data_IF_244277349801
#
_entry.id   IF_244277349801
#
_cell.length_a   1.000
_cell.length_b   1.000
_cell.length_c   1.000
_cell.angle_alpha   90.00
_cell.angle_beta   90.00
_cell.angle_gamma   90.00
#
_symmetry.space_group_name_H-M   'P 1'
#
loop_
_entity.id
_entity.type
_entity.pdbx_description
1 polymer ?
#
# COMPACT_ATOMS: atom_id res chain seq x y z
N UNK A 1 78.03 -51.12 19.84
CA UNK A 1 79.20 -51.83 20.29
C UNK A 1 79.07 -53.31 20.62
N UNK A 2 79.32 -54.16 20.06
CA UNK A 2 79.84 -55.36 20.32
C UNK A 2 79.12 -56.74 20.25
N UNK A 3 79.01 -58.08 20.35
CA UNK A 3 79.61 -58.64 19.17
C UNK A 3 79.10 -59.75 18.78
N UNK A 4 79.46 -60.40 18.03
CA UNK A 4 79.20 -61.97 17.09
C UNK A 4 79.62 -63.03 18.21
N UNK A 5 79.49 -64.50 17.80
CA UNK A 5 79.50 -65.14 16.85
C UNK A 5 78.78 -66.69 16.66
N UNK A 6 78.94 -66.88 15.49
CA UNK A 6 79.33 -68.32 14.76
C UNK A 6 78.56 -69.81 15.39
N UNK A 7 77.85 -69.91 14.26
CA UNK A 7 77.70 -71.09 14.08
C UNK A 7 77.07 -72.00 13.33
N UNK A 8 77.90 -72.80 12.23
CA UNK A 8 78.28 -73.80 10.87
C UNK A 8 76.88 -74.47 10.70
N UNK A 9 76.33 -74.81 9.25
CA UNK A 9 76.75 -76.07 8.64
C UNK A 9 75.55 -76.25 7.62
N UNK A 10 75.91 -76.63 6.35
CA UNK A 10 75.20 -77.47 5.31
C UNK A 10 74.38 -76.91 4.26
N UNK A 11 75.45 -76.59 2.93
CA UNK A 11 74.33 -76.61 1.75
C UNK A 11 74.06 -77.95 1.63
N UNK A 12 72.66 -78.48 0.81
CA UNK A 12 72.39 -79.40 -0.01
C UNK A 12 71.72 -79.00 -0.64
N UNK A 13 72.46 -78.68 -2.16
CA UNK A 13 71.86 -78.92 -3.76
C UNK A 13 71.28 -80.19 -3.88
N UNK A 14 69.82 -80.34 -4.13
CA UNK A 14 69.50 -81.29 -4.51
C UNK A 14 68.38 -80.70 -6.02
N UNK A 15 69.64 -80.96 -6.84
CA UNK A 15 69.31 -81.08 -8.68
C UNK A 15 68.19 -82.37 -8.84
N UNK A 16 66.60 -81.63 -8.83
CA UNK A 16 65.67 -82.43 -9.26
C UNK A 16 65.65 -82.63 -10.74
N UNK A 17 66.09 -83.91 -11.67
CA UNK A 17 65.67 -84.00 -13.03
C UNK A 17 64.75 -83.58 -13.92
N UNK A 18 64.48 -82.62 -14.75
CA UNK A 18 63.46 -82.27 -15.33
C UNK A 18 63.28 -84.13 -16.11
N UNK A 19 61.78 -83.91 -16.29
CA UNK A 19 61.19 -85.17 -16.60
C UNK A 19 60.36 -83.91 -17.92
N UNK A 20 61.51 -84.27 -19.30
CA UNK A 20 61.01 -83.77 -20.18
C UNK A 20 59.62 -84.15 -20.37
N UNK A 21 58.10 -84.15 -20.66
CA UNK A 21 57.25 -84.84 -21.13
C UNK A 21 57.49 -83.80 -22.34
N UNK A 22 57.19 -84.76 -23.46
CA UNK A 22 57.02 -83.53 -24.71
C UNK A 22 55.21 -83.43 -24.56
N UNK A 23 54.95 -82.43 -23.93
CA UNK A 23 53.56 -81.93 -24.96
C UNK A 23 53.90 -81.09 -26.25
N UNK A 24 53.54 -81.61 -26.76
CA UNK A 24 53.77 -81.15 -28.61
C UNK A 24 53.02 -80.06 -27.75
N UNK A 25 53.36 -78.66 -27.87
CA UNK A 25 52.87 -77.30 -27.81
C UNK A 25 52.08 -76.96 -29.61
N UNK A 26 50.76 -77.16 -29.35
CA UNK A 26 50.38 -76.31 -30.88
C UNK A 26 50.95 -75.43 -31.44
N UNK A 27 51.32 -75.66 -32.75
CA UNK A 27 51.98 -74.45 -32.95
C UNK A 27 51.00 -73.04 -32.58
N UNK A 28 52.25 -72.12 -32.19
CA UNK A 28 51.83 -71.17 -31.53
C UNK A 28 50.79 -70.24 -32.67
N UNK A 29 49.69 -70.23 -32.82
CA UNK A 29 48.88 -69.06 -33.95
C UNK A 29 48.49 -68.17 -33.27
N UNK A 30 49.17 -66.94 -33.68
CA UNK A 30 48.97 -65.26 -33.49
C UNK A 30 47.93 -64.44 -33.09
N UNK A 31 47.20 -65.18 -34.23
CA UNK A 31 45.47 -65.02 -34.35
C UNK A 31 44.12 -65.67 -33.11
N UNK A 32 44.81 -66.94 -33.39
CA UNK A 32 44.16 -67.74 -32.17
C UNK A 32 44.45 -67.24 -30.29
N UNK A 33 45.46 -66.75 -30.38
CA UNK A 33 46.20 -65.92 -28.94
C UNK A 33 45.48 -64.26 -28.71
N UNK A 34 45.28 -63.91 -29.72
CA UNK A 34 45.13 -62.24 -29.60
C UNK A 34 43.51 -62.60 -29.34
N UNK A 35 42.47 -63.10 -30.55
CA UNK A 35 41.02 -64.02 -30.33
C UNK A 35 40.69 -64.78 -28.71
N UNK A 36 42.05 -64.82 -28.12
CA UNK A 36 41.59 -65.48 -26.88
C UNK A 36 41.62 -64.69 -25.63
N UNK A 37 42.67 -64.05 -25.58
CA UNK A 37 42.58 -62.76 -24.95
C UNK A 37 41.46 -61.42 -24.96
N UNK A 38 40.88 -61.46 -25.94
CA UNK A 38 39.80 -60.65 -26.55
C UNK A 38 38.67 -60.93 -25.86
N UNK A 39 38.39 -62.61 -25.71
CA UNK A 39 37.26 -62.70 -25.63
C UNK A 39 37.93 -62.92 -24.51
N UNK A 40 38.18 -63.22 -23.39
CA UNK A 40 38.37 -63.60 -22.01
C UNK A 40 38.78 -62.11 -21.57
N UNK A 41 39.14 -61.47 -22.08
CA UNK A 41 38.95 -59.68 -21.46
C UNK A 41 37.31 -59.49 -21.30
N UNK A 42 36.69 -59.66 -22.82
CA UNK A 42 35.16 -59.32 -22.68
C UNK A 42 34.28 -59.85 -21.68
N UNK A 43 34.57 -61.61 -21.69
CA UNK A 43 33.70 -62.30 -20.92
C UNK A 43 34.04 -62.33 -19.03
N UNK A 44 34.95 -61.72 -19.03
CA UNK A 44 35.21 -61.16 -17.54
C UNK A 44 34.74 -59.66 -17.37
N UNK A 45 34.29 -58.89 -18.16
CA UNK A 45 33.34 -57.50 -18.48
C UNK A 45 32.07 -57.73 -18.28
N UNK A 46 31.16 -57.45 -16.64
CA UNK A 46 30.13 -57.84 -16.61
C UNK A 46 29.52 -56.31 -17.58
N UNK A 47 29.70 -55.53 -17.61
CA UNK A 47 28.84 -54.75 -18.80
C UNK A 47 28.61 -55.22 -19.83
N UNK A 48 30.13 -55.97 -20.62
CA UNK A 48 29.75 -57.12 -21.82
C UNK A 48 28.79 -58.22 -21.57
N UNK A 49 28.98 -58.72 -20.57
CA UNK A 49 28.21 -60.06 -20.83
C UNK A 49 26.65 -59.53 -20.07
N UNK A 50 26.71 -58.78 -19.60
CA UNK A 50 24.74 -58.09 -19.51
C UNK A 50 24.63 -57.82 -21.13
N UNK A 51 25.22 -56.36 -21.41
CA UNK A 51 25.17 -55.90 -22.76
C UNK A 51 24.72 -56.90 -24.29
N UNK A 52 25.70 -57.60 -24.07
CA UNK A 52 25.87 -58.23 -25.56
C UNK A 52 25.88 -59.64 -24.79
N UNK A 53 25.10 -60.59 -24.53
CA UNK A 53 25.32 -61.98 -24.23
C UNK A 53 25.04 -62.82 -25.77
N UNK A 54 24.46 -62.03 -26.69
CA UNK A 54 24.57 -63.32 -27.80
C UNK A 54 25.90 -63.07 -28.82
N UNK A 55 26.41 -62.00 -28.40
CA UNK A 55 27.90 -61.85 -29.67
C UNK A 55 28.85 -62.76 -29.10
N UNK A 56 28.93 -62.64 -27.33
CA UNK A 56 29.82 -62.57 -26.56
C UNK A 56 30.09 -64.49 -27.01
N UNK A 57 28.78 -65.10 -26.95
CA UNK A 57 28.43 -66.61 -27.71
C UNK A 57 28.69 -66.89 -28.80
N UNK A 58 28.28 -66.38 -29.72
CA UNK A 58 29.26 -66.47 -31.08
C UNK A 58 30.74 -65.92 -31.38
N UNK A 59 31.57 -65.25 -30.51
CA UNK A 59 32.73 -65.13 -30.26
C UNK A 59 33.46 -66.21 -29.43
N UNK A 60 32.81 -66.93 -28.44
CA UNK A 60 33.16 -68.07 -28.06
C UNK A 60 33.46 -69.66 -29.18
N UNK A 61 32.08 -69.66 -30.11
CA UNK A 61 32.02 -70.68 -30.39
C UNK A 61 32.67 -70.68 -32.08
N UNK A 62 32.94 -68.98 -32.38
CA UNK A 62 34.16 -68.91 -33.37
C UNK A 62 35.51 -69.35 -32.65
N UNK A 63 36.07 -68.97 -31.56
CA UNK A 63 37.10 -69.56 -31.10
C UNK A 63 37.49 -70.74 -30.73
N UNK A 64 36.57 -71.32 -29.89
CA UNK A 64 36.58 -72.88 -30.22
C UNK A 64 36.54 -73.54 -31.23
N UNK A 65 36.11 -72.80 -32.72
CA UNK A 65 36.28 -73.50 -33.69
C UNK A 65 37.83 -73.57 -33.92
N UNK A 66 38.48 -71.89 -34.13
CA UNK A 66 39.90 -71.61 -34.40
C UNK A 66 40.93 -72.77 -33.68
N UNK A 67 40.58 -72.82 -32.21
CA UNK A 67 41.17 -73.45 -31.03
C UNK A 67 41.23 -75.11 -31.83
N UNK A 68 40.20 -75.92 -32.73
CA UNK A 68 40.01 -77.54 -32.82
C UNK A 68 40.71 -77.24 -34.39
N UNK A 69 41.38 -76.64 -35.02
CA UNK A 69 41.64 -76.12 -36.35
C UNK A 69 42.91 -76.48 -36.20
N UNK A 70 43.50 -75.22 -35.14
CA UNK A 70 44.70 -75.42 -34.91
C UNK A 70 45.72 -76.50 -34.33
N UNK A 71 44.41 -77.12 -33.12
CA UNK A 71 45.04 -78.91 -32.63
C UNK A 71 44.96 -79.84 -33.54
N UNK A 72 43.95 -79.51 -34.97
CA UNK A 72 44.13 -80.38 -35.65
C UNK A 72 45.10 -80.52 -36.65
N UNK A 73 46.07 -79.28 -36.85
CA UNK A 73 47.36 -78.64 -38.14
C UNK A 73 46.47 -78.72 -39.49
N UNK A 74 45.35 -77.77 -39.23
CA UNK A 74 44.68 -77.39 -40.23
C UNK A 74 45.38 -75.85 -41.27
N UNK A 75 44.94 -76.00 -42.30
CA UNK A 75 45.34 -74.77 -42.79
C UNK A 75 44.93 -73.15 -42.36
N UNK A 76 46.50 -72.66 -42.13
CA UNK A 76 46.67 -71.25 -41.74
C UNK A 76 45.33 -70.17 -41.62
N UNK A 77 44.98 -70.39 -42.93
CA UNK A 77 43.62 -69.43 -43.61
C UNK A 77 42.86 -69.38 -43.00
N UNK A 78 41.95 -71.01 -42.49
CA UNK A 78 41.29 -71.47 -41.88
C UNK A 78 41.08 -71.30 -40.15
N UNK A 79 42.12 -71.37 -39.82
CA UNK A 79 42.53 -70.93 -38.33
C UNK A 79 42.40 -69.23 -38.42
N UNK A 80 43.37 -68.51 -38.81
CA UNK A 80 43.32 -67.11 -39.36
C UNK A 80 41.77 -66.54 -39.29
N UNK A 81 40.72 -67.14 -40.54
CA UNK A 81 39.59 -66.92 -40.55
C UNK A 81 38.25 -66.90 -39.39
N UNK A 82 38.39 -68.30 -38.74
CA UNK A 82 37.85 -68.47 -37.43
C UNK A 82 38.22 -67.80 -36.10
N UNK A 83 39.62 -67.17 -36.10
CA UNK A 83 40.23 -66.38 -35.16
C UNK A 83 39.67 -64.81 -35.49
N UNK A 84 39.92 -64.50 -36.43
CA UNK A 84 39.32 -63.22 -36.84
C UNK A 84 38.05 -63.21 -36.89
N UNK A 85 36.74 -64.27 -37.19
CA UNK A 85 35.04 -64.37 -36.94
C UNK A 85 34.80 -64.00 -35.13
N UNK A 86 36.18 -65.20 -34.28
CA UNK A 86 35.92 -64.58 -33.09
C UNK A 86 36.56 -63.29 -32.71
N UNK A 87 37.57 -62.38 -32.94
CA UNK A 87 37.42 -60.93 -32.95
C UNK A 87 36.22 -60.53 -33.12
N UNK A 88 36.21 -59.97 -34.48
CA UNK A 88 34.62 -59.38 -34.56
C UNK A 88 33.18 -59.14 -33.48
N UNK A 89 33.09 -60.43 -33.43
CA UNK A 89 31.86 -60.59 -32.79
C UNK A 89 32.84 -60.26 -30.90
N UNK A 90 33.55 -60.39 -30.61
CA UNK A 90 34.00 -59.58 -29.10
C UNK A 90 34.28 -57.72 -29.52
N UNK A 91 34.53 -57.61 -30.56
CA UNK A 91 34.34 -56.42 -31.08
C UNK A 91 32.80 -55.82 -30.80
N UNK A 92 32.33 -56.68 -31.80
CA UNK A 92 30.38 -56.43 -31.39
C UNK A 92 29.95 -56.27 -30.59
N UNK A 93 30.66 -57.38 -29.38
CA UNK A 93 30.01 -56.88 -28.04
C UNK A 93 30.66 -55.68 -26.92
N UNK A 94 31.49 -55.64 -27.54
CA UNK A 94 32.17 -54.38 -26.68
C UNK A 94 31.53 -52.99 -27.51
N UNK A 95 30.95 -52.87 -28.51
CA UNK A 95 30.13 -51.48 -28.91
C UNK A 95 28.75 -51.77 -28.74
N UNK A 96 28.10 -52.82 -28.27
CA UNK A 96 26.93 -52.79 -27.74
C UNK A 96 27.02 -52.42 -26.00
N UNK A 97 27.99 -52.81 -25.55
CA UNK A 97 28.16 -52.81 -24.08
C UNK A 97 28.45 -51.08 -24.14
N UNK A 98 29.23 -50.29 -25.05
CA UNK A 98 29.01 -48.84 -25.00
C UNK A 98 27.66 -48.09 -25.72
N UNK A 99 27.11 -48.91 -26.33
CA UNK A 99 25.61 -48.23 -26.86
C UNK A 99 24.91 -48.36 -25.34
N UNK A 100 24.83 -49.16 -24.89
CA UNK A 100 23.77 -49.48 -23.56
C UNK A 100 24.02 -48.67 -22.50
N UNK A 101 25.33 -48.51 -22.11
CA UNK A 101 26.25 -47.73 -21.05
C UNK A 101 25.34 -45.99 -21.66
N UNK A 102 25.48 -45.72 -22.28
CA UNK A 102 25.61 -44.49 -23.22
C UNK A 102 23.99 -43.83 -23.21
N UNK A 103 23.39 -45.44 -23.61
CA UNK A 103 21.63 -44.98 -23.38
C UNK A 103 20.99 -45.37 -22.14
N UNK A 104 21.90 -45.60 -20.68
CA UNK A 104 21.72 -46.00 -19.71
C UNK A 104 22.23 -44.22 -19.24
N UNK A 105 22.75 -43.84 -19.69
CA UNK A 105 23.63 -42.37 -19.20
C UNK A 105 22.41 -41.10 -19.83
N UNK A 106 21.96 -41.07 -21.28
CA UNK A 106 21.22 -40.31 -21.96
C UNK A 106 19.67 -40.36 -20.73
N UNK A 107 19.30 -41.69 -20.27
CA UNK A 107 17.50 -41.86 -19.28
C UNK A 107 18.46 -41.42 -18.40
N UNK A 108 19.45 -41.18 -17.38
CA UNK A 108 19.35 -40.53 -16.43
C UNK A 108 19.47 -39.20 -16.38
N UNK A 109 20.12 -38.75 -17.30
CA UNK A 109 20.06 -37.48 -17.77
C UNK A 109 18.97 -36.23 -17.61
N UNK A 110 18.12 -37.41 -18.80
CA UNK A 110 16.99 -36.89 -18.97
C UNK A 110 15.97 -36.58 -17.98
N UNK A 111 16.04 -37.67 -16.52
CA UNK A 111 15.38 -37.49 -15.57
C UNK A 111 15.73 -36.37 -14.67
N UNK A 112 17.13 -36.08 -14.70
CA UNK A 112 17.43 -34.90 -14.18
C UNK A 112 17.01 -33.83 -14.58
N UNK A 113 17.00 -33.86 -16.24
CA UNK A 113 16.11 -32.53 -16.48
C UNK A 113 14.95 -32.68 -16.12
N UNK A 114 14.31 -33.44 -16.36
CA UNK A 114 13.02 -33.68 -16.08
C UNK A 114 12.39 -33.11 -14.73
N UNK A 115 13.35 -33.43 -13.74
CA UNK A 115 13.14 -33.18 -12.61
C UNK A 115 13.64 -31.43 -11.96
N UNK A 116 14.75 -30.98 -12.59
CA UNK A 116 15.04 -29.70 -12.40
C UNK A 116 13.93 -29.06 -13.47
N UNK A 117 13.37 -29.46 -14.60
CA UNK A 117 12.09 -28.17 -15.07
C UNK A 117 10.84 -28.53 -14.44
N UNK A 118 10.29 -29.41 -13.69
CA UNK A 118 9.31 -29.68 -12.63
C UNK A 118 9.41 -28.71 -11.80
N UNK A 119 10.90 -28.60 -10.82
CA UNK A 119 11.44 -28.04 -9.65
C UNK A 119 11.56 -26.08 -10.17
N UNK A 120 11.62 -25.79 -11.48
CA UNK A 120 11.48 -25.00 -11.82
C UNK A 120 10.52 -24.41 -11.91
N UNK A 121 9.05 -25.09 -12.69
CA UNK A 121 8.02 -24.43 -12.95
C UNK A 121 7.12 -24.68 -11.14
N UNK A 122 7.53 -24.99 -10.70
CA UNK A 122 7.23 -25.31 -9.17
C UNK A 122 7.29 -23.65 -8.83
N UNK A 123 8.53 -23.38 -8.68
CA UNK A 123 9.13 -22.08 -8.16
C UNK A 123 8.89 -20.90 -8.80
N UNK A 124 8.50 -21.05 -9.74
CA UNK A 124 7.63 -19.93 -11.19
C UNK A 124 6.06 -19.90 -10.38
N UNK A 125 5.31 -20.95 -10.08
CA UNK A 125 4.05 -21.00 -10.08
C UNK A 125 4.17 -20.21 -8.11
N UNK A 126 5.22 -20.86 -7.32
CA UNK A 126 5.15 -20.33 -6.46
C UNK A 126 5.59 -18.63 -6.54
N UNK A 127 6.29 -17.98 -6.94
CA UNK A 127 6.63 -16.80 -7.08
C UNK A 127 5.15 -15.93 -7.95
N UNK A 128 4.49 -16.29 -8.91
CA UNK A 128 3.51 -16.26 -9.20
C UNK A 128 2.47 -15.89 -8.47
N UNK A 129 2.10 -16.75 -7.53
CA UNK A 129 1.04 -17.04 -6.25
C UNK A 129 1.80 -15.72 -5.37
N UNK A 130 2.87 -15.82 -4.51
CA UNK A 130 3.33 -14.65 -3.87
C UNK A 130 2.73 -13.71 -4.59
N UNK A 131 3.58 -12.86 -5.59
CA UNK A 131 3.19 -11.56 -6.39
C UNK A 131 1.57 -11.40 -6.42
N UNK A 132 0.94 -12.36 -6.86
CA UNK A 132 -0.56 -12.47 -6.89
C UNK A 132 -1.21 -12.10 -5.37
N UNK A 133 -0.74 -12.53 -4.30
CA UNK A 133 -1.20 -12.19 -2.62
C UNK A 133 -0.69 -10.90 -2.46
N UNK A 134 0.30 -10.03 -2.90
CA UNK A 134 1.00 -9.23 -2.46
C UNK A 134 0.29 -8.34 -3.40
N UNK A 135 -0.55 -8.03 -4.38
CA UNK A 135 -1.36 -7.38 -5.46
C UNK A 135 -2.66 -7.45 -4.60
N UNK A 136 -2.74 -8.09 -4.21
CA UNK A 136 -4.46 -8.26 -3.28
C UNK A 136 -4.72 -8.02 -2.53
N UNK A 137 -3.75 -8.09 -1.59
CA UNK A 137 -3.44 -6.83 -0.03
C UNK A 137 -2.96 -6.05 -0.29
N UNK A 138 -2.35 -5.26 -1.19
CA UNK A 138 -2.20 -3.88 -1.91
C UNK A 138 -3.44 -2.99 -2.28
N UNK A 139 -3.85 -3.74 -2.92
CA UNK A 139 -5.58 -3.77 -3.46
C UNK A 139 -6.33 -3.33 -2.55
N UNK A 140 -6.65 -4.20 -1.19
CA UNK A 140 -7.61 -4.58 -0.13
C UNK A 140 -6.82 -2.58 0.58
N UNK A 141 -5.27 -2.67 0.76
CA UNK A 141 -5.52 -1.31 1.54
C UNK A 141 -5.57 0.06 1.22
N UNK A 142 -5.37 -0.62 -0.26
CA UNK A 142 -6.12 0.93 -0.93
C UNK A 142 -7.09 0.93 -1.14
N UNK A 143 -8.16 -0.23 -0.87
CA UNK A 143 -10.06 -0.33 -0.85
C UNK A 143 -9.93 0.41 0.43
N UNK A 144 -9.64 0.25 1.54
CA UNK A 144 -9.79 0.97 2.78
C UNK A 144 -9.15 2.22 2.67
N UNK A 145 -8.42 2.78 2.31
CA UNK A 145 -7.62 4.18 2.51
C UNK A 145 -8.90 4.57 1.71
N UNK A 146 -9.47 4.20 0.66
CA UNK A 146 -10.45 4.62 -0.29
C UNK A 146 -12.04 5.26 0.31
N UNK A 147 -12.09 3.71 1.53
CA UNK A 147 -13.36 3.75 2.08
C UNK A 147 -13.39 5.11 3.23
N UNK A 148 -12.09 5.27 3.93
CA UNK A 148 -11.73 6.03 4.86
C UNK A 148 -11.73 7.69 4.50
N UNK A 149 -11.00 7.88 3.45
CA UNK A 149 -11.01 9.06 2.56
C UNK A 149 -12.78 9.59 2.42
N UNK A 150 -13.21 8.44 2.09
CA UNK A 150 -15.09 8.69 1.62
C UNK A 150 -15.95 9.23 2.71
N UNK A 151 -15.56 8.52 4.25
CA UNK A 151 -15.87 9.05 5.11
C UNK A 151 -15.60 10.03 5.40
N UNK A 152 -14.47 10.48 5.91
CA UNK A 152 -13.73 11.59 5.70
C UNK A 152 -14.59 12.99 5.11
N UNK A 153 -14.54 13.03 3.48
CA UNK A 153 -15.37 13.47 3.01
C UNK A 153 -16.65 13.44 3.39
N UNK A 154 -17.36 13.04 3.42
CA UNK A 154 -18.95 12.98 3.80
C UNK A 154 -19.49 13.69 4.93
N UNK A 155 -18.43 13.41 6.19
CA UNK A 155 -18.42 14.28 7.37
C UNK A 155 -18.24 15.77 7.18
N UNK A 156 -16.90 15.62 6.66
CA UNK A 156 -16.80 17.48 6.51
C UNK A 156 -17.70 18.12 5.70
N UNK A 157 -18.61 17.50 4.31
CA UNK A 157 -19.53 17.82 3.86
C UNK A 157 -21.20 18.15 4.81
N UNK A 158 -20.68 16.94 5.61
CA UNK A 158 -22.06 17.20 6.26
C UNK A 158 -21.91 18.55 7.72
N UNK A 159 -20.70 18.75 7.96
CA UNK A 159 -20.42 19.83 9.05
C UNK A 159 -20.66 20.91 8.20
N UNK A 160 -20.01 21.26 6.89
CA UNK A 160 -20.38 22.50 6.09
C UNK A 160 -21.39 22.95 5.63
N UNK A 161 -22.26 21.88 5.39
CA UNK A 161 -24.21 21.89 5.53
C UNK A 161 -24.78 22.61 6.18
N UNK A 162 -24.34 22.02 7.91
CA UNK A 162 -24.85 22.50 8.98
C UNK A 162 -24.22 23.94 9.49
N UNK A 163 -23.13 24.55 8.85
CA UNK A 163 -22.27 25.45 9.15
C UNK A 163 -22.93 26.79 8.14
N UNK A 164 -23.33 26.37 7.08
CA UNK A 164 -24.30 26.80 5.83
C UNK A 164 -25.38 27.29 6.52
N UNK A 165 -26.33 26.32 7.11
CA UNK A 165 -27.31 26.51 7.36
C UNK A 165 -27.34 27.35 8.57
N UNK A 166 -26.54 27.53 9.46
CA UNK A 166 -26.88 28.09 10.85
C UNK A 166 -26.41 29.64 10.22
N UNK A 167 -25.07 30.75 9.31
CA UNK A 167 -25.27 31.19 8.67
C UNK A 167 -26.23 31.76 7.91
N UNK A 168 -26.81 30.64 7.19
CA UNK A 168 -28.33 31.15 6.44
C UNK A 168 -29.45 31.66 7.59
N UNK A 169 -29.27 31.09 8.37
CA UNK A 169 -30.65 31.33 9.83
C UNK A 169 -30.10 32.37 9.99
N UNK A 170 -28.91 33.01 11.27
CA UNK A 170 -28.62 34.26 11.46
C UNK A 170 -28.34 35.38 10.07
N UNK A 171 -28.44 35.08 8.83
CA UNK A 171 -28.50 36.22 8.17
C UNK A 171 -30.15 36.56 8.02
N UNK A 172 -31.03 35.33 7.85
CA UNK A 172 -32.04 35.55 7.69
C UNK A 172 -32.54 36.55 9.30
N UNK A 173 -32.54 36.00 10.50
CA UNK A 173 -32.49 37.10 11.87
C UNK A 173 -32.21 38.48 11.78
N UNK A 174 -31.03 38.45 10.91
CA UNK A 174 -30.57 39.83 11.12
C UNK A 174 -31.20 40.83 9.87
N UNK A 175 -31.81 40.09 8.85
CA UNK A 175 -32.13 40.93 8.14
C UNK A 175 -33.88 41.08 8.44
N UNK A 176 -34.51 40.11 9.40
CA UNK A 176 -36.00 40.77 9.97
C UNK A 176 -35.65 41.74 10.87
N UNK A 177 -34.48 41.81 11.45
CA UNK A 177 -34.06 43.12 12.43
C UNK A 177 -34.06 44.31 11.79
N UNK A 178 -33.97 44.63 10.47
CA UNK A 178 -33.32 45.24 9.36
C UNK A 178 -32.37 45.72 10.56
N UNK A 179 -31.49 45.33 10.89
CA UNK A 179 -30.29 45.45 11.18
C UNK A 179 -29.22 45.50 10.27
N UNK A 180 -28.44 46.67 10.14
CA UNK A 180 -27.24 46.70 9.15
C UNK A 180 -25.45 46.24 9.53
N UNK A 181 -25.06 45.78 9.18
CA UNK A 181 -23.47 45.45 9.74
C UNK A 181 -22.59 46.18 9.35
N UNK A 182 -21.91 47.00 10.30
CA UNK A 182 -20.96 48.18 10.68
C UNK A 182 -19.73 47.92 11.31
N UNK A 183 -18.68 48.92 11.52
CA UNK A 183 -17.81 48.32 12.07
C UNK A 183 -18.25 48.37 13.51
N UNK A 184 -19.11 48.74 14.06
CA UNK A 184 -19.65 48.95 15.25
C UNK A 184 -20.78 47.67 15.57
N UNK A 185 -20.19 46.82 14.90
CA UNK A 185 -21.04 45.43 15.13
C UNK A 185 -22.71 45.26 14.16
N UNK A 186 -23.39 44.84 14.60
CA UNK A 186 -24.67 45.28 14.29
C UNK A 186 -25.98 45.90 14.30
N UNK A 187 -26.40 47.18 14.33
CA UNK A 187 -26.81 48.36 14.16
C UNK A 187 -28.01 48.52 13.67
N UNK A 188 -29.22 48.57 14.37
CA UNK A 188 -30.73 48.40 14.11
C UNK A 188 -30.86 50.03 14.36
N UNK A 189 -31.17 50.73 13.32
CA UNK A 189 -31.29 52.21 13.53
C UNK A 189 -33.18 51.85 13.15
N UNK A 190 -33.53 52.87 14.21
CA UNK A 190 -34.91 52.56 14.64
C UNK A 190 -35.26 54.37 14.36
N UNK A 191 -35.52 55.08 13.14
CA UNK A 191 -35.83 56.69 13.02
C UNK A 191 -37.02 57.08 13.32
N UNK A 192 -37.57 57.98 12.84
CA UNK A 192 -38.57 59.25 13.37
C UNK A 192 -40.11 58.39 13.51
N UNK A 193 -40.51 56.98 13.02
CA UNK A 193 -41.45 56.28 13.28
C UNK A 193 -41.63 56.16 14.70
N UNK A 194 -40.50 55.98 15.57
CA UNK A 194 -40.52 55.70 16.97
C UNK A 194 -41.26 56.52 17.66
N UNK A 195 -41.17 57.71 17.38
CA UNK A 195 -41.78 59.06 18.79
C UNK A 195 -42.14 59.80 17.70
N UNK A 196 -43.54 60.12 18.57
CA UNK A 196 -43.88 61.60 17.63
C UNK A 196 -43.29 62.93 18.30
N UNK A 197 -43.44 64.09 17.30
CA UNK A 197 -42.29 65.17 17.29
C UNK A 197 -42.57 65.53 19.30
N UNK A 198 -41.12 65.86 19.68
CA UNK A 198 -41.10 66.49 20.81
C UNK A 198 -41.59 65.14 21.60
N UNK A 199 -41.86 64.18 21.58
CA UNK A 199 -41.93 63.29 22.50
C UNK A 199 -40.80 61.67 22.64
N UNK A 200 -41.20 61.34 23.66
CA UNK A 200 -39.96 60.12 24.16
C UNK A 200 -41.16 58.38 24.36
N UNK A 201 -42.28 59.06 24.24
CA UNK A 201 -43.21 57.97 24.15
C UNK A 201 -43.43 57.03 22.56
N UNK A 202 -43.35 55.79 22.69
CA UNK A 202 -43.05 54.75 21.73
C UNK A 202 -44.10 54.77 20.91
N UNK A 203 -44.08 54.80 19.56
CA UNK A 203 -45.31 54.83 18.45
C UNK A 203 -45.75 53.58 18.36
N UNK A 204 -46.86 53.24 17.57
CA UNK A 204 -47.52 51.27 17.71
C UNK A 204 -46.59 50.97 17.12
N UNK A 205 -45.83 51.88 15.50
CA UNK A 205 -44.57 50.91 15.17
C UNK A 205 -43.50 50.91 15.29
N UNK A 206 -42.89 51.94 16.31
CA UNK A 206 -41.93 52.03 17.25
C UNK A 206 -41.77 50.54 18.12
N UNK A 207 -42.76 50.22 18.98
CA UNK A 207 -43.22 48.88 19.94
C UNK A 207 -42.82 48.36 19.17
N UNK A 208 -43.46 47.66 18.04
CA UNK A 208 -43.40 46.46 17.07
C UNK A 208 -41.83 46.51 16.82
N UNK A 209 -41.04 46.99 16.59
CA UNK A 209 -39.54 47.20 16.01
C UNK A 209 -38.40 46.99 17.50
N UNK A 210 -38.96 47.07 18.93
CA UNK A 210 -38.61 46.73 19.79
C UNK A 210 -38.62 45.44 20.23
N UNK A 211 -40.13 45.10 20.16
CA UNK A 211 -40.56 44.13 20.46
C UNK A 211 -39.60 42.79 19.36
N UNK A 212 -39.67 43.32 18.33
CA UNK A 212 -38.92 42.42 16.89
C UNK A 212 -37.16 41.98 18.16
N UNK A 213 -36.65 43.26 18.55
CA UNK A 213 -35.46 43.57 19.07
C UNK A 213 -35.99 42.20 20.53
N UNK A 214 -36.56 42.35 21.44
CA UNK A 214 -36.91 41.92 22.49
C UNK A 214 -36.52 40.46 22.14
N UNK A 215 -37.28 39.59 20.93
CA UNK A 215 -36.94 38.02 20.87
C UNK A 215 -35.78 37.51 20.69
N UNK A 216 -35.42 38.86 19.28
CA UNK A 216 -33.97 38.51 19.39
C UNK A 216 -33.22 38.27 20.65
N UNK A 217 -32.48 39.53 21.65
CA UNK A 217 -32.31 39.31 22.11
C UNK A 217 -32.48 38.18 23.57
N UNK A 218 -33.55 37.66 23.06
CA UNK A 218 -34.18 36.33 24.00
C UNK A 218 -33.30 35.02 23.83
N UNK A 219 -33.45 35.17 22.35
CA UNK A 219 -32.75 33.94 21.79
C UNK A 219 -31.22 33.92 21.49
N UNK A 220 -31.02 35.11 21.91
CA UNK A 220 -29.33 35.26 22.28
C UNK A 220 -28.64 35.81 23.17
N UNK A 221 -28.79 35.00 24.23
CA UNK A 221 -28.35 35.54 25.64
C UNK A 221 -26.97 36.12 25.76
N UNK A 222 -26.16 35.66 25.13
CA UNK A 222 -24.91 36.45 24.75
C UNK A 222 -24.72 37.34 24.45
N UNK A 223 -25.60 38.22 23.96
CA UNK A 223 -25.44 39.51 23.40
C UNK A 223 -26.04 40.16 24.29
N UNK A 224 -25.27 41.68 24.48
CA UNK A 224 -25.91 43.09 24.50
C UNK A 224 -25.78 44.17 24.10
N UNK A 225 -26.96 45.34 24.61
CA UNK A 225 -27.71 46.33 23.33
C UNK A 225 -26.61 47.55 23.98
N UNK A 226 -26.09 48.12 23.09
CA UNK A 226 -26.29 49.90 23.41
C UNK A 226 -26.90 50.52 22.63
N UNK A 227 -28.01 51.41 23.57
CA UNK A 227 -28.94 52.14 23.28
C UNK A 227 -28.63 53.86 23.04
N UNK A 228 -28.38 54.16 21.78
CA UNK A 228 -28.09 55.46 21.39
C UNK A 228 -29.28 56.29 21.01
N UNK A 229 -29.56 57.17 21.39
CA UNK A 229 -30.24 58.47 21.54
C UNK A 229 -29.92 59.63 20.55
N UNK A 230 -30.69 60.12 19.47
CA UNK A 230 -30.32 61.30 18.75
C UNK A 230 -31.39 62.32 18.72
N UNK A 231 -31.30 63.18 18.47
CA UNK A 231 -32.31 64.27 17.91
C UNK A 231 -31.57 64.84 16.79
N UNK A 232 -32.58 66.09 16.14
CA UNK A 232 -32.40 67.15 14.94
C UNK A 232 -31.71 68.14 15.84
N UNK A 233 -31.54 69.47 15.02
CA UNK A 233 -30.51 70.12 15.41
C UNK A 233 -31.88 71.88 15.87
N UNK A 234 -32.78 71.26 15.99
CA UNK A 234 -34.05 72.29 16.19
C UNK A 234 -34.17 72.35 17.38
N UNK A 235 -33.75 73.47 18.39
CA UNK A 235 -33.87 73.69 20.04
C UNK A 235 -33.08 73.83 20.61
N UNK A 236 -32.68 74.44 22.00
CA UNK A 236 -31.60 73.85 22.61
C UNK A 236 -30.32 72.74 22.71
N UNK A 237 -29.52 72.64 22.41
CA UNK A 237 -28.37 71.64 22.52
C UNK A 237 -28.59 71.05 24.16
N UNK A 238 -28.92 71.89 25.15
CA UNK A 238 -29.46 70.86 26.85
C UNK A 238 -30.73 69.96 26.89
N UNK A 239 -31.78 70.71 25.88
CA UNK A 239 -33.18 70.16 26.19
C UNK A 239 -33.03 68.73 25.11
N UNK A 240 -32.34 68.90 23.57
CA UNK A 240 -31.56 67.82 23.09
C UNK A 240 -31.28 66.81 23.56
N UNK A 241 -30.57 66.86 24.36
CA UNK A 241 -29.50 66.03 25.33
C UNK A 241 -30.51 64.99 25.87
N UNK A 242 -31.38 66.27 26.88
CA UNK A 242 -32.13 65.18 27.85
C UNK A 242 -32.92 64.66 26.68
N UNK A 243 -33.71 64.96 25.48
CA UNK A 243 -34.42 64.47 25.10
C UNK A 243 -34.31 63.10 24.07
N UNK A 244 -32.73 63.23 23.41
CA UNK A 244 -31.93 62.30 23.33
C UNK A 244 -31.97 60.78 24.36
N UNK A 245 -31.73 61.60 25.75
CA UNK A 245 -31.79 60.02 26.97
C UNK A 245 -33.00 60.05 27.52
N UNK A 246 -33.79 60.40 27.55
CA UNK A 246 -35.06 59.71 27.44
C UNK A 246 -35.69 59.17 26.79
N UNK A 247 -35.28 59.21 25.14
CA UNK A 247 -35.74 58.16 24.09
C UNK A 247 -34.67 56.96 24.32
N UNK A 248 -33.79 56.94 24.31
CA UNK A 248 -32.67 55.89 24.49
C UNK A 248 -33.82 55.26 25.93
N UNK A 249 -33.88 55.88 26.73
CA UNK A 249 -34.40 54.99 28.10
C UNK A 249 -35.67 54.56 27.85
N UNK A 250 -36.54 54.57 26.93
CA UNK A 250 -37.83 54.82 26.57
C UNK A 250 -37.84 53.00 25.94
N UNK A 251 -36.81 52.55 25.41
CA UNK A 251 -36.79 51.75 24.51
C UNK A 251 -36.12 50.91 25.42
N UNK A 252 -34.92 51.38 26.41
CA UNK A 252 -34.33 50.35 27.23
C UNK A 252 -35.70 49.57 28.35
N UNK A 253 -36.58 50.56 28.66
CA UNK A 253 -37.96 50.29 29.71
C UNK A 253 -38.82 49.15 28.73
N UNK A 254 -39.21 49.46 27.68
CA UNK A 254 -39.59 48.25 26.88
C UNK A 254 -39.56 47.40 26.74
N UNK A 255 -37.98 47.40 26.50
CA UNK A 255 -36.72 46.03 26.59
C UNK A 255 -37.17 45.19 28.30
N UNK A 256 -36.49 46.09 29.15
CA UNK A 256 -37.30 45.25 30.47
C UNK A 256 -38.71 45.31 30.49
N UNK A 257 -39.60 45.83 30.38
CA UNK A 257 -40.75 45.12 30.09
C UNK A 257 -41.20 43.54 29.78
N UNK A 258 -40.12 43.51 28.80
CA UNK A 258 -40.18 42.30 27.79
C UNK A 258 -39.53 41.42 28.33
N UNK A 259 -38.89 41.58 29.57
CA UNK A 259 -37.57 40.36 30.00
C UNK A 259 -36.20 40.71 30.06
N UNK A 260 -35.90 41.74 29.07
CA UNK A 260 -34.17 41.41 28.96
C UNK A 260 -33.67 41.97 30.23
N UNK A 261 -32.45 41.58 30.83
CA UNK A 261 -31.78 42.37 31.99
C UNK A 261 -31.55 43.63 31.61
N UNK A 262 -31.00 44.09 32.59
CA UNK A 262 -30.95 45.26 32.85
C UNK A 262 -29.41 45.61 32.41
N UNK A 263 -28.23 44.64 32.83
CA UNK A 263 -27.00 44.60 32.98
C UNK A 263 -26.41 44.12 31.56
N UNK A 264 -27.42 43.41 30.48
CA UNK A 264 -27.46 43.12 28.91
C UNK A 264 -27.61 44.28 28.29
N UNK A 265 -28.23 45.75 29.24
CA UNK A 265 -28.30 47.38 28.15
C UNK A 265 -27.63 48.47 28.87
N UNK A 266 -27.15 48.78 27.99
CA UNK A 266 -26.45 50.27 28.07
C UNK A 266 -27.06 51.23 27.24
N UNK A 267 -27.53 52.61 27.93
CA UNK A 267 -28.18 53.68 27.54
C UNK A 267 -26.90 55.20 27.30
N UNK A 268 -27.20 55.90 25.91
CA UNK A 268 -26.08 57.18 25.66
C UNK A 268 -27.39 57.69 24.74
N UNK A 269 -27.48 59.39 25.42
CA UNK A 269 -27.73 60.39 25.00
C UNK A 269 -26.93 60.93 23.89
N UNK A 270 -27.05 61.38 22.68
CA UNK A 270 -25.81 62.15 22.34
C UNK A 270 -26.45 63.76 21.47
N UNK A 271 -27.85 64.35 21.71
CA UNK A 271 -28.68 65.18 21.66
C UNK A 271 -28.55 65.23 19.90
N UNK A 272 -28.09 66.42 19.57
CA UNK A 272 -28.00 66.77 17.89
C UNK A 272 -26.15 65.99 17.48
N UNK A 273 -25.81 65.35 18.39
CA UNK A 273 -24.31 65.10 17.84
C UNK A 273 -24.45 63.69 16.94
N UNK A 274 -23.33 63.78 15.60
CA UNK A 274 -23.20 62.82 15.11
C UNK A 274 -24.70 62.72 13.99
N UNK A 275 -24.87 64.07 13.10
CA UNK A 275 -26.26 63.93 11.81
C UNK A 275 -25.36 62.86 11.26
N UNK A 276 -26.52 62.19 10.18
CA UNK A 276 -26.49 61.36 9.34
C UNK A 276 -26.78 62.21 8.14
N UNK A 277 -27.50 62.93 8.17
CA UNK A 277 -28.53 63.99 6.83
C UNK A 277 -28.14 65.34 7.47
N UNK A 278 -28.74 65.99 6.40
CA UNK A 278 -28.71 67.64 6.34
C UNK A 278 -29.75 67.73 7.13
N UNK A 279 -29.36 68.53 8.66
CA UNK A 279 -30.61 69.11 8.78
C UNK A 279 -31.09 70.45 8.56
N UNK A 280 -31.01 71.05 7.45
CA UNK A 280 -31.38 72.01 6.59
C UNK A 280 -32.73 71.88 5.72
N UNK A 281 -32.97 70.52 5.35
CA UNK A 281 -34.50 69.91 5.28
C UNK A 281 -35.06 69.25 6.16
N UNK A 282 -36.33 69.05 6.08
CA UNK A 282 -37.33 68.41 6.88
C UNK A 282 -37.17 67.16 7.20
N UNK A 283 -36.60 66.41 5.77
CA UNK A 283 -36.31 65.28 5.67
C UNK A 283 -34.88 64.90 5.87
N UNK A 284 -33.99 65.64 5.96
CA UNK A 284 -32.65 65.28 7.09
C UNK A 284 -32.75 64.97 8.35
N UNK A 285 -33.91 66.21 8.85
CA UNK A 285 -34.47 66.62 10.54
C UNK A 285 -35.09 65.12 10.67
N UNK A 286 -35.60 64.68 10.21
CA UNK A 286 -36.47 63.49 10.17
C UNK A 286 -35.42 61.91 10.15
N UNK A 287 -34.37 62.38 9.70
CA UNK A 287 -33.25 61.09 9.49
C UNK A 287 -32.64 61.24 10.95
N UNK A 288 -32.32 62.44 11.49
CA UNK A 288 -31.43 62.27 12.40
C UNK A 288 -32.22 62.73 13.56
N UNK A 289 -33.48 61.77 13.90
CA UNK A 289 -34.16 61.79 14.77
C UNK A 289 -34.16 60.40 14.96
N UNK A 290 -33.65 59.52 15.61
CA UNK A 290 -33.37 58.29 15.80
C UNK A 290 -33.22 57.70 16.87
N UNK A 291 -32.82 56.68 17.25
CA UNK A 291 -32.18 55.49 18.19
C UNK A 291 -31.66 54.71 17.40
N UNK A 292 -30.13 54.31 17.38
CA UNK A 292 -29.55 53.41 17.50
C UNK A 292 -29.36 52.26 18.04
N UNK A 293 -30.18 51.23 17.92
CA UNK A 293 -29.38 49.90 18.88
C UNK A 293 -28.32 49.04 18.30
N UNK A 294 -27.01 48.88 18.90
CA UNK A 294 -25.72 48.88 18.80
C UNK A 294 -25.87 47.23 19.42
N UNK A 295 -26.42 46.15 18.90
CA UNK A 295 -25.77 44.87 19.37
C UNK A 295 -24.18 44.25 19.20
N UNK A 296 -24.28 43.80 20.57
CA UNK A 296 -22.62 43.02 20.45
C UNK A 296 -21.93 41.93 19.27
N UNK A 297 -21.29 41.64 19.89
CA UNK A 297 -20.53 40.69 18.89
C UNK A 297 -20.81 39.39 19.91
N UNK A 298 -20.55 38.09 19.40
CA UNK A 298 -20.78 36.84 19.92
C UNK A 298 -20.26 37.11 21.67
N UNK A 299 -18.89 37.33 21.72
CA UNK A 299 -18.04 37.51 22.95
C UNK A 299 -18.64 38.87 23.23
N UNK A 300 -19.52 39.85 23.50
CA UNK A 300 -20.14 40.19 24.11
C UNK A 300 -19.55 41.76 24.27
N UNK A 301 -18.80 42.14 23.12
CA UNK A 301 -18.23 43.63 23.09
C UNK A 301 -18.75 44.64 21.85
N UNK A 302 -18.68 45.81 22.53
CA UNK A 302 -19.36 46.73 21.82
C UNK A 302 -18.45 47.84 21.49
N UNK A 303 -18.03 48.15 20.08
CA UNK A 303 -16.97 49.53 19.99
C UNK A 303 -17.76 50.75 20.41
N UNK A 304 -16.64 51.66 21.09
CA UNK A 304 -17.24 52.92 21.37
C UNK A 304 -17.31 53.53 20.40
N UNK A 305 -18.26 54.91 20.14
CA UNK A 305 -18.33 55.57 18.75
C UNK A 305 -17.05 56.88 19.12
N UNK A 306 -16.48 56.87 18.16
CA UNK A 306 -15.81 57.88 18.02
C UNK A 306 -15.45 58.62 16.90
N UNK A 307 -16.58 58.35 15.69
CA UNK A 307 -16.79 60.15 15.10
C UNK A 307 -18.04 59.73 14.44
#
# INVERSE_FOLDING_TARGET
MNTRPIGNLGIVVLAGALAAGCVTMPADNPTVSQAQRAYNSAANDAQIVEAAPFALREAEDALRTAERLAAAGAEQDDIDHHGYIAEQHVAIARELAELDASEAEIMRAEGERQQILLEARTQDMQRATELAEEQRERAEEQARAADMARLEAEQARDEARELARQAQALSQQVRELEARETERGLVLTLGDLLFDTGQATLSGGGAIAVDKLAEFLDNNPERNVLIEGFTDSTGDEAYNQDLSERRALAVQGTLLTDGIDADRMRTTGYGEQFPIASNDSDSGRAQNRRVEVIISDPEGSIPERTE
#
